data_IF_137371793583
#
_entry.id   IF_137371793583
#
_cell.length_a   1.000
_cell.length_b   1.000
_cell.length_c   1.000
_cell.angle_alpha   90.00
_cell.angle_beta   90.00
_cell.angle_gamma   90.00
#
_symmetry.space_group_name_H-M   'P 1'
#
loop_
_entity.id
_entity.type
_entity.pdbx_description
1 polymer ?
#
# COMPACT_ATOMS: atom_id res chain seq x y z
N UNK A 1 -26.94 9.16 14.65
CA UNK A 1 -26.03 8.66 15.69
C UNK A 1 -25.29 7.20 14.90
N UNK A 2 -26.22 6.20 14.65
CA UNK A 2 -26.19 5.09 13.56
C UNK A 2 -25.69 5.07 12.84
N UNK A 3 -26.23 6.30 11.83
CA UNK A 3 -26.42 6.22 10.50
C UNK A 3 -25.08 7.11 10.26
N UNK A 4 -24.34 7.81 11.25
CA UNK A 4 -23.33 8.83 11.08
C UNK A 4 -22.06 7.52 10.81
N UNK A 5 -21.95 6.83 12.23
CA UNK A 5 -21.17 5.61 12.40
C UNK A 5 -21.13 4.45 11.58
N UNK A 6 -22.38 4.44 10.45
CA UNK A 6 -22.34 3.30 9.78
C UNK A 6 -21.64 4.04 8.14
N UNK A 7 -21.98 5.07 8.25
CA UNK A 7 -21.71 5.86 7.01
C UNK A 7 -19.91 6.43 7.08
N UNK A 8 -19.43 6.75 8.26
CA UNK A 8 -17.98 6.69 8.69
C UNK A 8 -17.51 5.34 8.11
N UNK A 9 -17.75 4.49 8.02
CA UNK A 9 -17.50 3.11 7.90
C UNK A 9 -17.32 2.71 6.61
N UNK A 10 -18.24 3.23 5.90
CA UNK A 10 -18.45 3.14 4.18
C UNK A 10 -17.51 3.63 3.79
N UNK A 11 -17.32 4.83 3.86
CA UNK A 11 -16.55 6.13 3.92
C UNK A 11 -14.82 5.85 3.87
N UNK A 12 -14.68 5.24 5.26
CA UNK A 12 -13.48 4.33 5.84
C UNK A 12 -12.98 3.51 4.62
N UNK A 13 -13.86 2.09 4.37
CA UNK A 13 -13.60 1.20 3.58
C UNK A 13 -13.26 1.99 1.82
N UNK A 14 -14.08 2.71 1.71
CA UNK A 14 -13.97 3.20 0.01
C UNK A 14 -12.79 3.82 0.07
N UNK A 15 -12.12 4.45 1.02
CA UNK A 15 -10.97 5.42 0.92
C UNK A 15 -10.23 4.50 0.46
N UNK A 16 -9.68 3.36 0.64
CA UNK A 16 -8.90 1.85 0.59
C UNK A 16 -9.33 1.73 -1.09
N UNK A 17 -8.04 1.37 -2.00
CA UNK A 17 -7.82 1.04 -2.76
C UNK A 17 -8.19 -0.59 -3.50
N UNK A 18 -9.27 -1.05 -3.91
CA UNK A 18 -9.66 -2.11 -4.11
C UNK A 18 -8.65 -3.13 -4.84
N UNK A 19 -8.26 -4.25 -4.03
CA UNK A 19 -7.15 -5.56 -4.58
C UNK A 19 -7.24 -5.67 -5.93
N UNK A 20 -8.63 -6.10 -6.15
CA UNK A 20 -9.02 -6.30 -7.82
C UNK A 20 -9.04 -5.30 -8.84
N UNK A 21 -8.86 -4.03 -8.41
CA UNK A 21 -8.93 -2.91 -9.59
C UNK A 21 -7.33 -2.94 -9.56
N UNK A 22 -6.60 -3.00 -8.20
CA UNK A 22 -5.43 -2.54 -8.39
C UNK A 22 -4.40 -2.88 -9.29
N UNK A 23 -3.32 -2.52 -9.69
CA UNK A 23 -2.30 -2.98 -10.55
C UNK A 23 -1.53 -4.26 -9.96
N UNK A 24 -1.31 -5.06 -10.86
CA UNK A 24 -0.61 -6.18 -9.82
C UNK A 24 0.70 -5.95 -9.34
N UNK A 25 1.63 -4.95 -9.75
CA UNK A 25 2.76 -4.26 -8.60
C UNK A 25 2.38 -3.59 -7.33
N UNK A 26 1.09 -2.99 -7.32
CA UNK A 26 0.71 -2.40 -6.41
C UNK A 26 -0.17 -3.88 -5.03
N UNK A 27 -0.78 -4.44 -5.88
CA UNK A 27 -1.17 -5.87 -5.00
C UNK A 27 -0.11 -6.72 -4.60
N UNK A 28 0.93 -6.76 -4.96
CA UNK A 28 2.22 -7.79 -4.94
C UNK A 28 3.11 -6.78 -3.84
N UNK A 29 2.69 -5.24 -3.64
CA UNK A 29 3.73 -4.65 -2.80
C UNK A 29 2.92 -4.74 -1.48
N UNK A 30 1.32 -4.32 -1.46
CA UNK A 30 0.45 -4.62 -0.25
C UNK A 30 0.56 -6.20 0.53
N UNK A 31 0.96 -7.30 -0.57
CA UNK A 31 0.91 -8.50 -0.06
C UNK A 31 2.08 -8.75 0.65
N UNK A 32 3.01 -7.74 -0.06
CA UNK A 32 4.27 -7.71 0.78
C UNK A 32 4.24 -7.57 1.97
N UNK A 33 3.69 -5.89 2.40
CA UNK A 33 3.88 -4.95 3.21
C UNK A 33 2.83 -5.37 4.49
N UNK A 34 1.53 -5.68 4.50
CA UNK A 34 0.88 -6.39 5.26
C UNK A 34 -0.14 -7.55 5.03
N UNK A 35 0.28 -7.86 3.58
CA UNK A 35 -0.55 -9.19 3.60
C UNK A 35 -1.95 -8.73 2.94
N UNK A 36 -2.40 -9.12 1.77
CA UNK A 36 -3.60 -9.15 0.85
C UNK A 36 -4.92 -9.99 2.26
N UNK A 37 -4.31 -11.32 2.51
CA UNK A 37 -5.63 -11.51 3.72
C UNK A 37 -6.43 -10.77 4.82
N UNK A 38 -4.86 -10.55 5.35
CA UNK A 38 -5.34 -9.02 6.46
C UNK A 38 -6.12 -8.03 6.06
N UNK A 39 -5.43 -7.53 4.66
CA UNK A 39 -6.13 -6.36 4.38
C UNK A 39 -7.29 -6.45 4.15
N UNK A 40 -7.73 -7.91 3.25
CA UNK A 40 -8.81 -8.05 2.95
C UNK A 40 -9.92 -8.59 4.55
N UNK A 41 -9.12 -9.21 4.81
CA UNK A 41 -10.67 -9.21 6.54
C UNK A 41 -10.54 -8.05 7.02
N UNK A 42 -9.49 -7.48 7.69
CA UNK A 42 -10.17 -6.12 8.39
C UNK A 42 -10.75 -5.19 7.50
N UNK A 43 -10.68 -4.80 6.53
CA UNK A 43 -11.87 -4.17 5.56
C UNK A 43 -13.24 -4.61 5.87
N UNK A 44 -13.58 -5.99 5.29
CA UNK A 44 -14.44 -6.38 5.86
C UNK A 44 -15.28 -6.70 7.19
N UNK A 45 -14.43 -6.29 7.85
CA UNK A 45 -14.86 -6.17 9.62
C UNK A 45 -15.79 -4.90 9.44
N UNK A 46 -15.26 -3.84 9.41
CA UNK A 46 -15.81 -2.63 8.71
C UNK A 46 -17.00 -2.20 8.32
N UNK A 47 -16.94 -3.10 7.26
CA UNK A 47 -18.23 -3.28 6.37
C UNK A 47 -19.44 -4.29 7.03
N UNK A 48 -19.22 -5.06 7.84
CA UNK A 48 -19.59 -5.52 8.64
C UNK A 48 -20.15 -5.17 10.03
N UNK A 49 -19.41 -4.12 10.80
CA UNK A 49 -19.85 -3.69 11.46
C UNK A 49 -21.22 -2.51 11.04
N UNK A 50 -20.30 -1.79 9.95
CA UNK A 50 -21.31 -1.03 9.47
C UNK A 50 -22.99 -1.30 9.20
N UNK A 51 -23.35 -2.81 8.41
CA UNK A 51 -24.31 -3.31 8.23
C UNK A 51 -25.05 -3.41 9.89
N UNK A 52 -24.41 -4.12 11.03
CA UNK A 52 -25.03 -4.07 12.44
C UNK A 52 -25.32 -3.24 12.73
N UNK A 53 -24.30 -1.80 12.67
CA UNK A 53 -25.00 -0.63 13.49
C UNK A 53 -26.22 -0.02 12.48
N UNK A 54 -26.55 -0.54 11.27
CA UNK A 54 -27.54 -0.01 10.55
C UNK A 54 -28.80 -0.68 11.33
N UNK A 55 -28.32 -2.29 11.23
CA UNK A 55 -29.57 -3.17 11.30
C UNK A 55 -29.98 -2.72 12.88
N UNK A 56 -28.72 -2.71 13.84
CA UNK A 56 -29.47 -3.02 15.26
C UNK A 56 -30.32 -1.46 15.23
N UNK A 57 -30.08 -0.49 15.06
CA UNK A 57 -30.63 1.02 14.79
C UNK A 57 -32.25 0.90 13.85
N UNK A 58 -32.38 0.15 13.21
CA UNK A 58 -33.19 0.05 12.35
C UNK A 58 -34.20 -0.98 13.56
N UNK A 59 -33.96 -2.01 13.64
CA UNK A 59 -34.44 -2.97 14.78
C UNK A 59 -35.03 -1.99 15.79
N UNK A 60 -34.59 -1.74 16.96
CA UNK A 60 -34.94 -0.69 17.76
C UNK A 60 -35.62 0.57 17.24
N UNK A 61 -35.60 1.25 16.43
CA UNK A 61 -36.30 2.17 15.90
C UNK A 61 -37.86 1.57 15.86
N UNK A 62 -37.80 0.55 14.72
CA UNK A 62 -38.92 -0.34 14.70
C UNK A 62 -39.77 -0.54 16.48
N UNK A 63 -38.95 -0.94 17.43
CA UNK A 63 -39.60 -0.98 18.59
C UNK A 63 -39.89 0.33 19.37
N UNK A 64 -39.17 1.03 19.27
CA UNK A 64 -40.12 2.43 19.67
C UNK A 64 -41.05 3.12 19.28
N UNK A 65 -41.43 2.89 17.64
CA UNK A 65 -42.62 3.17 16.89
C UNK A 65 -43.61 2.86 17.53
N UNK A 66 -43.48 1.27 17.74
CA UNK A 66 -45.07 0.27 17.84
C UNK A 66 -45.14 0.20 19.42
N UNK A 67 -44.31 0.94 20.53
CA UNK A 67 -44.45 0.44 22.09
C UNK A 67 -45.41 2.50 22.51
N UNK A 68 -45.92 2.44 22.56
CA UNK A 68 -46.39 3.99 23.12
C UNK A 68 -46.30 4.38 24.46
N UNK A 69 -45.28 3.83 24.95
CA UNK A 69 -45.11 3.54 26.28
C UNK A 69 -43.41 4.00 26.37
N UNK A 70 -43.26 5.56 27.17
CA UNK A 70 -41.94 5.96 27.57
C UNK A 70 -40.77 4.76 28.22
N UNK A 71 -41.26 4.36 28.85
CA UNK A 71 -39.82 3.44 29.73
C UNK A 71 -39.59 2.38 29.12
N UNK A 72 -40.73 1.74 28.09
CA UNK A 72 -40.06 0.40 27.05
C UNK A 72 -39.35 1.79 25.93
N UNK A 73 -39.51 2.73 25.81
CA UNK A 73 -38.55 3.19 24.39
C UNK A 73 -37.32 3.70 25.25
N UNK A 74 -37.57 4.26 26.57
CA UNK A 74 -36.20 4.51 26.73
C UNK A 74 -35.01 2.84 27.06
N UNK A 75 -36.42 1.89 26.99
CA UNK A 75 -35.38 0.23 27.09
C UNK A 75 -34.83 0.26 25.86
N UNK A 76 -35.41 0.68 25.26
CA UNK A 76 -35.10 0.19 23.84
C UNK A 76 -34.01 0.70 23.31
N UNK A 77 -33.98 2.38 23.27
CA UNK A 77 -32.36 2.96 23.26
C UNK A 77 -31.76 2.56 23.76
N UNK A 78 -31.66 1.78 25.17
CA UNK A 78 -30.24 1.69 25.87
C UNK A 78 -29.80 0.28 25.55
N UNK A 79 -30.68 -0.27 25.03
CA UNK A 79 -30.37 -1.82 24.32
C UNK A 79 -29.23 -1.47 22.95
N UNK A 80 -29.90 -0.55 22.35
CA UNK A 80 -29.43 -0.07 21.29
C UNK A 80 -28.11 0.28 21.21
N UNK A 81 -27.67 1.36 22.47
CA UNK A 81 -26.58 1.65 22.61
C UNK A 81 -25.67 0.55 23.07
N UNK A 82 -25.82 -0.28 24.13
CA UNK A 82 -25.01 -1.45 24.68
C UNK A 82 -24.41 -2.37 23.33
N UNK A 83 -25.59 -2.59 22.19
CA UNK A 83 -25.37 -3.31 20.84
C UNK A 83 -24.32 -2.71 20.00
N UNK A 84 -24.78 -1.35 19.76
CA UNK A 84 -23.46 -0.62 19.25
C UNK A 84 -22.21 -0.62 19.49
N UNK A 85 -21.93 0.16 21.11
CA UNK A 85 -20.82 0.05 22.00
C UNK A 85 -20.26 -1.50 22.04
N UNK A 86 -21.08 -2.56 21.82
CA UNK A 86 -20.54 -4.10 21.61
C UNK A 86 -19.80 -4.16 20.09
N UNK A 87 -20.42 -3.80 19.16
CA UNK A 87 -19.91 -4.00 18.03
C UNK A 87 -18.61 -2.90 17.40
N UNK A 88 -18.77 -1.61 18.27
CA UNK A 88 -17.84 -0.93 18.36
C UNK A 88 -15.94 -1.04 18.87
N UNK A 89 -16.63 -1.95 19.89
CA UNK A 89 -15.46 -2.57 20.80
C UNK A 89 -15.08 -3.84 20.19
N UNK A 90 -15.49 -4.55 18.66
CA UNK A 90 -15.26 -5.63 18.15
C UNK A 90 -14.19 -4.87 16.69
N UNK A 91 -14.73 -3.93 16.38
CA UNK A 91 -14.28 -3.59 15.49
C UNK A 91 -12.58 -2.53 15.88
N UNK A 92 -12.28 -2.61 16.94
CA UNK A 92 -11.38 -1.36 17.60
C UNK A 92 -9.87 -2.23 17.03
N UNK A 93 -9.57 -3.17 17.41
CA UNK A 93 -8.44 -3.70 16.58
C UNK A 93 -8.76 -4.09 15.37
N UNK A 94 -9.50 -3.77 14.31
CA UNK A 94 -8.74 -3.42 12.86
C UNK A 94 -9.16 -2.02 12.71
N UNK A 95 -9.47 -1.32 13.02
CA UNK A 95 -8.97 0.52 12.98
C UNK A 95 -7.69 0.44 13.37
N UNK A 96 -7.19 0.05 14.06
CA UNK A 96 -5.35 0.04 15.01
C UNK A 96 -5.05 -0.56 13.69
N UNK A 97 -5.28 -1.90 13.51
CA UNK A 97 -4.39 -2.40 12.33
C UNK A 97 -4.23 -1.54 10.82
N UNK A 98 -5.57 -1.06 10.59
CA UNK A 98 -5.72 -0.37 9.48
C UNK A 98 -4.88 0.96 9.53
N UNK A 99 -4.94 1.68 10.63
CA UNK A 99 -3.93 2.85 10.84
C UNK A 99 -2.24 2.52 10.75
N UNK A 100 -2.18 1.40 11.16
CA UNK A 100 -1.13 0.86 10.87
C UNK A 100 -0.52 0.49 9.32
N UNK A 101 -1.36 0.15 9.02
CA UNK A 101 -1.12 -0.36 7.55
C UNK A 101 -1.11 0.48 6.76
N UNK A 102 -1.45 1.83 6.93
CA UNK A 102 -1.88 3.06 6.29
C UNK A 102 -0.50 3.48 6.37
N UNK A 103 0.06 3.62 7.42
CA UNK A 103 1.55 4.32 7.51
C UNK A 103 2.82 3.89 7.13
N UNK A 104 2.21 2.58 6.80
CA UNK A 104 3.21 1.39 6.00
C UNK A 104 3.18 1.48 4.36
N UNK A 105 2.16 1.88 4.21
CA UNK A 105 2.00 1.91 2.39
C UNK A 105 2.20 3.05 2.24
N UNK A 106 2.16 4.26 3.12
CA UNK A 106 2.62 5.32 2.52
C UNK A 106 3.45 5.34 2.05
N UNK A 107 4.60 4.59 2.85
CA UNK A 107 6.01 4.82 2.68
C UNK A 107 6.15 4.24 0.97
N UNK A 108 5.48 3.44 0.48
CA UNK A 108 5.70 2.78 -0.57
C UNK A 108 6.04 3.57 -1.72
N UNK A 109 7.42 3.64 -2.72
CA UNK A 109 7.61 3.93 -3.82
C UNK A 109 6.15 3.96 -4.51
N UNK A 110 5.87 5.72 -5.07
CA UNK A 110 4.80 5.75 -6.06
C UNK A 110 5.17 5.32 -7.64
N UNK A 111 5.21 4.08 -8.20
CA UNK A 111 5.73 4.08 -9.41
C UNK A 111 4.03 4.05 -10.23
N UNK A 112 4.19 4.55 -11.89
CA UNK A 112 3.12 4.74 -12.25
C UNK A 112 3.46 3.84 -13.29
N UNK A 113 2.06 2.82 -13.35
CA UNK A 113 1.81 1.39 -14.02
C UNK A 113 2.12 1.49 -15.58
N UNK A 114 0.98 3.04 -15.72
CA UNK A 114 1.19 3.29 -17.19
C UNK A 114 2.48 3.85 -17.99
N UNK A 115 3.44 4.22 -17.57
CA UNK A 115 4.90 4.73 -18.11
C UNK A 115 5.97 3.65 -17.80
N UNK A 116 6.42 3.42 -19.23
CA UNK A 116 7.58 2.66 -19.32
C UNK A 116 8.30 2.92 -18.20
N UNK A 117 8.55 1.89 -17.56
CA UNK A 117 9.75 1.26 -16.39
C UNK A 117 11.17 0.86 -16.88
N UNK A 118 12.12 1.75 -16.54
CA UNK A 118 13.33 0.81 -16.79
C UNK A 118 14.23 0.54 -15.03
N UNK A 119 14.09 -0.87 -14.93
CA UNK A 119 14.71 -1.27 -13.83
C UNK A 119 16.44 -1.35 -14.15
N UNK A 120 16.86 -0.64 -12.53
CA UNK A 120 18.30 -0.86 -13.01
C UNK A 120 18.75 -1.57 -11.77
N UNK A 121 19.39 -2.51 -11.79
CA UNK A 121 19.92 -3.45 -11.41
C UNK A 121 21.86 -3.38 -11.37
N UNK A 122 22.39 -4.63 -10.62
CA UNK A 122 23.76 -4.89 -10.66
C UNK A 122 23.99 -4.84 -9.11
N UNK A 123 25.58 -4.61 -9.25
CA UNK A 123 26.30 -4.84 -7.86
C UNK A 123 26.33 -3.49 -6.77
N UNK A 124 26.85 -3.21 -5.54
CA UNK A 124 26.66 -2.34 -4.75
C UNK A 124 27.76 -1.22 -5.32
N UNK A 125 27.50 0.11 -4.85
CA UNK A 125 28.94 1.05 -5.09
C UNK A 125 29.23 0.83 -6.65
N UNK A 126 28.55 0.75 -7.69
CA UNK A 126 28.93 0.61 -9.42
C UNK A 126 28.39 1.69 -9.78
N UNK A 127 27.76 2.82 -9.21
CA UNK A 127 27.39 4.28 -9.56
C UNK A 127 25.71 3.92 -10.41
N UNK A 128 24.92 3.22 -9.86
CA UNK A 128 23.63 3.00 -10.28
C UNK A 128 22.73 4.62 -10.38
N UNK A 129 22.73 4.91 -8.74
CA UNK A 129 22.44 6.04 -8.30
C UNK A 129 22.55 7.43 -8.76
N UNK A 130 24.22 7.35 -9.51
CA UNK A 130 24.50 8.41 -10.19
C UNK A 130 24.28 8.37 -11.28
N UNK A 131 24.36 7.44 -12.35
CA UNK A 131 23.28 7.07 -13.20
C UNK A 131 21.88 7.45 -13.29
N UNK A 132 20.97 6.69 -12.74
CA UNK A 132 19.32 7.50 -12.59
C UNK A 132 19.84 8.99 -12.28
N UNK A 133 20.91 9.74 -11.43
CA UNK A 133 20.62 11.15 -10.91
C UNK A 133 20.94 11.98 -12.59
N UNK A 134 22.03 11.66 -12.79
CA UNK A 134 22.40 12.33 -14.20
C UNK A 134 21.00 12.03 -15.52
N UNK A 135 20.85 11.21 -15.23
CA UNK A 135 19.28 11.30 -16.74
C UNK A 135 18.31 11.92 -16.03
N UNK A 136 17.88 11.66 -14.88
CA UNK A 136 16.95 12.32 -14.22
C UNK A 136 16.34 13.59 -14.22
N UNK A 137 15.67 14.30 -15.08
CA UNK A 137 15.15 15.67 -15.48
C UNK A 137 14.62 16.44 -14.10
N UNK A 138 14.20 15.60 -12.87
CA UNK A 138 14.06 16.67 -12.01
C UNK A 138 14.48 15.74 -10.77
N UNK A 139 14.03 16.23 -9.72
CA UNK A 139 14.50 15.60 -8.16
C UNK A 139 14.31 14.31 -8.44
N UNK A 140 14.50 13.49 -8.15
CA UNK A 140 14.67 11.89 -7.48
C UNK A 140 13.82 12.13 -6.22
N UNK A 141 12.72 10.77 -6.67
CA UNK A 141 12.27 10.72 -5.04
C UNK A 141 12.57 9.51 -4.73
N UNK A 142 12.97 9.57 -3.13
CA UNK A 142 13.95 8.82 -2.57
C UNK A 142 12.77 8.13 -1.63
N UNK A 143 12.29 6.53 -1.67
CA UNK A 143 11.39 5.85 -1.07
C UNK A 143 12.01 4.85 -0.08
N UNK A 144 11.57 4.48 1.03
CA UNK A 144 11.85 3.26 1.34
C UNK A 144 11.44 1.65 1.21
N UNK A 145 11.99 1.32 0.52
CA UNK A 145 11.03 -0.24 0.36
C UNK A 145 11.03 -0.94 1.39
N UNK A 146 9.43 -1.95 1.52
CA UNK A 146 9.26 -2.40 2.27
C UNK A 146 10.19 -3.58 2.53
N UNK A 147 11.00 -3.87 3.96
CA UNK A 147 11.73 -4.98 4.72
C UNK A 147 13.22 -5.12 4.20
N UNK A 148 13.43 -3.67 3.52
CA UNK A 148 14.99 -2.94 3.44
C UNK A 148 15.46 -2.32 3.86
N UNK A 149 16.88 -2.09 4.80
CA UNK A 149 17.22 -0.55 5.08
C UNK A 149 17.55 -0.09 4.19
N UNK A 150 17.30 -0.47 2.83
CA UNK A 150 17.98 0.37 1.53
C UNK A 150 16.90 0.92 0.91
N UNK A 151 17.27 2.43 0.41
CA UNK A 151 15.98 3.10 -0.43
C UNK A 151 15.87 2.95 -1.65
N UNK A 152 15.11 2.72 -2.10
CA UNK A 152 14.58 2.83 -3.79
C UNK A 152 15.18 4.23 -4.02
N UNK A 153 15.22 4.69 -5.86
CA UNK A 153 15.45 5.89 -6.06
C UNK A 153 14.88 5.76 -7.47
N UNK A 154 13.93 6.61 -7.39
CA UNK A 154 12.86 6.71 -8.83
C UNK A 154 13.58 7.72 -9.23
N UNK A 155 13.85 7.84 -10.37
CA UNK A 155 13.68 8.91 -11.73
C UNK A 155 13.40 8.69 -12.74
N UNK A 156 12.97 10.17 -12.98
CA UNK A 156 12.05 10.16 -14.26
C UNK A 156 12.61 11.12 -15.77
N UNK A 157 12.26 10.70 -16.51
CA UNK A 157 13.25 11.27 -17.82
C UNK A 157 11.89 11.34 -18.91
N UNK A 158 11.99 12.75 -19.74
CA UNK A 158 11.05 12.60 -20.91
C UNK A 158 12.03 11.96 -22.54
N UNK A 159 11.27 11.38 -22.99
CA UNK A 159 12.27 10.79 -24.78
C UNK A 159 10.79 11.20 -25.31
N UNK A 160 11.28 11.72 -26.42
CA UNK A 160 9.97 11.55 -27.62
C UNK A 160 9.05 11.81 -27.07
N UNK A 161 8.44 12.41 -26.15
CA UNK A 161 7.41 13.52 -25.66
C UNK A 161 6.86 12.08 -24.64
N UNK A 162 7.64 11.00 -24.73
CA UNK A 162 6.87 9.84 -23.72
C UNK A 162 7.41 10.13 -21.83
N UNK A 163 7.24 10.11 -21.11
CA UNK A 163 7.86 10.25 -19.83
C UNK A 163 8.24 8.22 -19.55
N UNK A 164 9.26 8.24 -19.36
CA UNK A 164 9.98 6.96 -18.92
C UNK A 164 10.00 7.10 -17.20
N UNK A 165 9.91 6.04 -16.65
CA UNK A 165 10.45 6.02 -15.15
C UNK A 165 11.84 5.40 -15.01
N UNK A 166 12.44 5.67 -14.10
CA UNK A 166 13.57 4.18 -13.72
C UNK A 166 13.83 4.04 -12.11
N UNK A 167 13.71 2.90 -11.66
CA UNK A 167 13.93 2.18 -10.50
C UNK A 167 15.09 1.96 -10.14
N UNK A 168 15.98 2.83 -9.38
CA UNK A 168 17.16 1.73 -8.44
C UNK A 168 17.24 0.99 -7.33
N UNK A 169 17.35 -0.51 -7.82
CA UNK A 169 17.48 -1.74 -6.59
C UNK A 169 18.27 -1.35 -6.23
N UNK A 170 19.00 -0.91 -5.13
CA UNK A 170 20.30 -1.42 -4.26
C UNK A 170 19.63 -2.30 -3.40
N UNK A 171 20.41 -3.12 -3.42
CA UNK A 171 20.50 -4.45 -2.71
C UNK A 171 19.54 -5.85 -3.01
N UNK A 172 18.09 -5.10 -3.88
CA UNK A 172 17.11 -6.31 -4.16
C UNK A 172 17.89 -7.17 -5.37
N UNK A 173 19.00 -6.80 -5.62
CA UNK A 173 19.49 -8.06 -7.54
C UNK A 173 20.83 -7.50 -6.91
N UNK A 174 21.42 -7.21 -5.57
CA UNK A 174 22.81 -7.63 -5.49
C UNK A 174 23.17 -8.97 -5.17
N UNK A 175 22.68 -9.80 -5.07
CA UNK A 175 22.76 -10.93 -3.98
C UNK A 175 21.86 -12.75 -4.57
N UNK A 176 22.93 -13.64 -4.83
CA UNK A 176 21.69 -14.95 -5.50
C UNK A 176 20.33 -14.71 -4.96
N UNK A 177 19.66 -15.96 -5.12
CA UNK A 177 18.27 -15.88 -5.25
C UNK A 177 18.49 -16.45 -3.68
N UNK A 178 19.32 -17.75 -3.62
CA UNK A 178 18.82 -18.24 -2.54
C UNK A 178 19.05 -18.12 -0.94
N UNK A 179 19.78 -16.88 -0.76
CA UNK A 179 20.36 -16.11 0.11
C UNK A 179 19.23 -14.95 0.18
N UNK A 180 17.82 -14.91 -0.48
CA UNK A 180 17.20 -14.22 -0.43
C UNK A 180 15.94 -14.90 0.14
N UNK A 181 14.92 -13.81 1.57
CA UNK A 181 14.48 -14.39 2.62
C UNK A 181 13.01 -13.82 1.03
N UNK A 182 11.75 -14.33 1.65
CA UNK A 182 10.55 -14.32 1.19
C UNK A 182 9.48 -13.62 0.74
N UNK A 183 9.81 -12.37 1.55
CA UNK A 183 9.94 -10.75 1.49
C UNK A 183 10.62 -10.21 0.28
N UNK A 184 11.89 -10.36 0.59
CA UNK A 184 12.69 -9.90 -0.51
C UNK A 184 12.23 -10.68 -2.19
N UNK A 185 12.28 -11.74 -1.93
CA UNK A 185 11.36 -12.67 -3.36
C UNK A 185 10.19 -12.08 -3.67
N UNK A 186 8.92 -11.97 -2.64
CA UNK A 186 8.21 -11.08 -2.83
C UNK A 186 7.81 -9.38 -3.81
N UNK A 187 8.78 -8.91 -3.45
CA UNK A 187 9.47 -7.66 -3.64
C UNK A 187 10.09 -7.38 -5.28
N UNK A 188 11.24 -8.71 -5.69
CA UNK A 188 11.38 -8.55 -6.79
C UNK A 188 9.86 -8.90 -7.87
N UNK A 189 9.57 -9.93 -7.19
CA UNK A 189 8.32 -10.64 -7.97
C UNK A 189 7.52 -9.21 -8.51
N UNK A 190 6.79 -8.14 -7.44
CA UNK A 190 6.60 -6.90 -7.58
C UNK A 190 7.29 -6.41 -9.42
N UNK A 191 8.63 -6.29 -8.83
CA UNK A 191 9.37 -5.02 -9.82
C UNK A 191 9.24 -5.77 -11.65
N UNK A 192 8.90 -7.33 -11.60
CA UNK A 192 8.57 -7.82 -13.03
C UNK A 192 7.63 -7.49 -13.42
N UNK A 193 6.77 -6.90 -12.62
CA UNK A 193 5.18 -6.48 -13.48
C UNK A 193 5.05 -5.02 -13.86
N UNK A 194 6.30 -4.25 -13.23
CA UNK A 194 6.60 -2.68 -13.42
C UNK A 194 7.60 -2.50 -14.64
N UNK A 195 8.82 -3.74 -14.60
CA UNK A 195 9.81 -3.85 -15.32
C UNK A 195 9.31 -3.73 -16.91
N UNK A 196 9.38 -2.78 -17.81
CA UNK A 196 9.36 -2.67 -19.37
C UNK A 196 10.67 -3.17 -19.96
N UNK A 197 11.99 -2.72 -19.09
CA UNK A 197 13.20 -3.12 -19.23
C UNK A 197 14.08 -3.46 -18.69
N UNK A 198 14.76 -4.22 -18.08
CA UNK A 198 15.93 -4.31 -17.12
C UNK A 198 17.57 -3.79 -17.38
N UNK A 199 18.04 -3.09 -16.92
CA UNK A 199 19.13 -3.09 -17.28
C UNK A 199 20.34 -3.40 -16.13
N UNK A 200 20.85 -4.67 -16.24
CA UNK A 200 21.72 -4.73 -15.73
C UNK A 200 23.62 -3.69 -15.54
N UNK A 201 23.68 -3.40 -14.31
CA UNK A 201 24.69 -2.17 -14.76
C UNK A 201 25.88 -2.80 -13.97
N UNK A 202 26.56 -3.58 -14.52
CA UNK A 202 28.29 -4.13 -14.67
C UNK A 202 29.15 -2.64 -14.55
N UNK A 203 30.12 -3.08 -13.62
CA UNK A 203 30.75 -1.78 -13.56
C UNK A 203 31.51 -1.63 -15.00
N UNK A 204 31.58 -0.10 -15.00
CA UNK A 204 32.25 0.53 -16.60
C UNK A 204 33.39 0.82 -15.57
N UNK A 205 34.38 0.26 -15.67
CA UNK A 205 35.92 0.12 -16.06
C UNK A 205 36.26 1.40 -16.15
N UNK A 206 36.65 2.87 -15.98
CA UNK A 206 37.00 3.98 -16.77
C UNK A 206 38.26 3.32 -17.07
N UNK A 207 38.57 3.11 -18.71
CA UNK A 207 39.27 3.21 -19.40
C UNK A 207 40.39 4.60 -19.12
N UNK A 208 41.17 4.22 -17.98
CA UNK A 208 42.19 5.52 -18.16
C UNK A 208 42.60 5.61 -19.58
N UNK A 209 42.32 6.64 -20.59
CA UNK A 209 43.44 6.67 -21.19
C UNK A 209 44.97 7.49 -20.90
N UNK A 210 45.18 6.37 -20.70
CA UNK A 210 46.99 6.96 -20.94
C UNK A 210 47.45 7.76 -21.67
N UNK A 211 47.45 8.73 -21.94
CA UNK A 211 47.55 9.73 -23.15
C UNK A 211 49.51 9.57 -22.44
N UNK A 212 49.86 8.93 -23.19
CA UNK A 212 51.78 8.87 -23.14
C UNK A 212 52.00 9.59 -23.87
N UNK A 213 52.92 10.48 -23.28
CA UNK A 213 53.41 11.76 -24.14
C UNK A 213 55.07 11.34 -25.30
#
# INVERSE_FOLDING_TARGET
AADIIATEFQELVSAWPSLDQSPLFDVAMIDACVGCDDYRKNLATLQWASKQVQRIASQNAKKIIRTGRTDLMHEARREAYGRISSVMRQVGPSLDWLSEARETLKRLPKIDPVSPCIVVCGAPNVGKSAFIAALSTGKMEVNHYPFTTKQIHVGHFTHRRLQYQMVDTPGLLDRPMEQRNHIEMQAIAALEHIGSLAVSYTHLRAHETQFDR
#
